data_IF_730733477720
#
_entry.id   IF_730733477720
#
_cell.length_a   1.000
_cell.length_b   1.000
_cell.length_c   1.000
_cell.angle_alpha   90.00
_cell.angle_beta   90.00
_cell.angle_gamma   90.00
#
_symmetry.space_group_name_H-M   'P 1'
#
loop_
_entity.id
_entity.type
_entity.pdbx_description
1 polymer ?
#
# COMPACT_ATOMS: atom_id res chain seq x y z
N UNK A 1 7.01 17.33 -12.27
CA UNK A 1 7.06 17.39 -10.88
C UNK A 1 7.00 16.12 -9.84
N UNK A 2 8.10 16.32 -9.21
CA UNK A 2 8.20 14.66 -8.50
C UNK A 2 6.78 14.72 -7.29
N UNK A 3 5.66 13.51 -7.03
CA UNK A 3 4.86 13.31 -5.79
C UNK A 3 5.28 12.22 -5.45
N UNK A 4 4.33 11.97 -4.31
CA UNK A 4 4.21 10.80 -3.62
C UNK A 4 2.79 10.57 -3.61
N UNK A 5 2.22 9.28 -3.78
CA UNK A 5 0.87 8.78 -3.35
C UNK A 5 1.06 7.48 -2.45
N UNK A 6 0.23 7.80 -1.66
CA UNK A 6 0.21 7.05 0.10
C UNK A 6 -0.54 5.99 -0.22
N UNK A 7 -1.01 4.52 -0.50
CA UNK A 7 -1.69 3.61 -0.47
C UNK A 7 -1.84 2.67 0.64
N UNK A 8 -2.52 2.47 1.95
CA UNK A 8 -2.57 1.55 3.26
C UNK A 8 -3.93 0.43 2.40
N UNK A 9 -3.20 -0.76 3.41
CA UNK A 9 -3.63 -1.72 3.44
C UNK A 9 -3.60 -2.33 4.96
N UNK A 10 -4.13 -4.11 4.66
CA UNK A 10 -3.62 -5.36 5.28
C UNK A 10 -3.95 -6.12 4.81
N UNK A 11 -2.51 -7.06 5.53
CA UNK A 11 -1.32 -7.84 5.08
C UNK A 11 -2.57 -9.00 4.55
N UNK A 12 -3.25 -9.32 5.29
CA UNK A 12 -4.59 -10.01 4.38
C UNK A 12 -5.04 -9.92 3.11
N UNK A 13 -5.50 -8.62 2.96
CA UNK A 13 -5.58 -8.35 1.42
C UNK A 13 -4.84 -7.50 0.39
N UNK A 14 -3.71 -7.83 0.46
CA UNK A 14 -2.73 -7.25 0.12
C UNK A 14 -3.23 -7.50 -1.99
N UNK A 15 -3.78 -8.86 -2.24
CA UNK A 15 -4.33 -8.52 -3.27
C UNK A 15 -5.08 -7.60 -4.13
N UNK A 16 -6.50 -7.27 -3.34
CA UNK A 16 -6.82 -5.71 -3.59
C UNK A 16 -6.16 -4.45 -3.33
N UNK A 17 -4.96 -4.37 -2.49
CA UNK A 17 -4.00 -3.51 -2.43
C UNK A 17 -3.25 -3.31 -3.78
N UNK A 18 -2.95 -4.62 -4.20
CA UNK A 18 -2.35 -4.26 -5.48
C UNK A 18 -3.03 -4.03 -6.71
N UNK A 19 -4.30 -4.32 -7.23
CA UNK A 19 -5.37 -4.34 -8.10
C UNK A 19 -5.62 -3.03 -7.70
N UNK A 20 -5.93 -2.15 -6.65
CA UNK A 20 -6.11 -0.75 -6.41
C UNK A 20 -4.51 0.49 -7.06
N UNK A 21 -3.52 0.01 -6.42
CA UNK A 21 -2.73 0.33 -7.16
C UNK A 21 -2.21 0.56 -8.72
N UNK A 22 -2.81 -0.26 -8.97
CA UNK A 22 -2.27 -1.31 -10.59
C UNK A 22 -3.35 -0.19 -11.33
N UNK A 23 -4.65 -0.15 -10.74
CA UNK A 23 -5.78 0.48 -11.58
C UNK A 23 -5.46 1.97 -11.41
N UNK A 24 -5.21 2.34 -10.21
CA UNK A 24 -4.62 3.93 -10.21
C UNK A 24 -3.29 4.52 -11.44
N UNK A 25 -2.30 3.77 -11.22
CA UNK A 25 -1.43 3.97 -12.42
C UNK A 25 -2.06 3.94 -13.28
N UNK A 26 -2.71 2.86 -14.01
CA UNK A 26 -3.30 2.98 -15.42
C UNK A 26 -4.23 4.43 -15.41
N UNK A 27 -4.80 4.58 -14.01
CA UNK A 27 -6.31 5.82 -14.75
C UNK A 27 -5.57 6.90 -14.81
N UNK A 28 -4.00 7.08 -14.27
CA UNK A 28 -3.59 8.49 -14.42
C UNK A 28 -2.39 8.38 -15.28
N UNK A 29 -2.07 7.23 -15.80
CA UNK A 29 -0.63 7.84 -16.92
C UNK A 29 0.64 8.32 -16.24
N UNK A 30 0.88 8.33 -15.18
CA UNK A 30 1.63 8.83 -14.05
C UNK A 30 2.83 8.11 -14.50
N UNK A 31 4.40 8.23 -14.72
CA UNK A 31 5.38 7.72 -14.90
C UNK A 31 6.09 7.09 -13.08
N UNK A 32 6.05 6.06 -12.79
CA UNK A 32 6.40 5.48 -11.85
C UNK A 32 7.50 5.63 -11.53
N UNK A 33 8.59 6.23 -10.12
CA UNK A 33 9.95 6.44 -10.36
C UNK A 33 10.66 5.35 -9.40
N UNK A 34 9.48 4.99 -8.05
CA UNK A 34 10.16 3.79 -7.41
C UNK A 34 8.68 3.86 -6.24
N UNK A 35 8.71 2.18 -5.66
CA UNK A 35 7.64 2.08 -5.12
C UNK A 35 8.39 1.62 -3.57
N UNK A 36 7.73 2.03 -2.48
CA UNK A 36 8.47 1.45 -1.54
C UNK A 36 7.29 0.92 -0.52
N UNK A 37 7.48 0.18 0.41
CA UNK A 37 6.45 -0.49 1.06
C UNK A 37 7.11 -1.30 2.75
N UNK A 38 6.32 -0.86 3.76
CA UNK A 38 6.45 -1.51 4.89
C UNK A 38 4.93 -2.14 5.70
N UNK A 39 5.45 -3.03 6.50
CA UNK A 39 4.89 -4.18 6.90
C UNK A 39 4.89 -3.76 8.53
N UNK A 40 3.58 -3.62 9.00
CA UNK A 40 3.58 -3.18 10.34
C UNK A 40 3.60 -4.68 11.44
N UNK A 41 4.63 -4.77 12.23
CA UNK A 41 4.91 -5.94 12.91
C UNK A 41 3.83 -6.45 13.39
N UNK A 42 3.14 -7.53 13.35
CA UNK A 42 2.13 -7.70 14.16
C UNK A 42 2.49 -8.07 15.12
N UNK A 43 1.64 -7.45 16.48
CA UNK A 43 1.94 -8.20 17.61
C UNK A 43 1.86 -9.54 18.07
N UNK A 44 3.01 -10.66 18.71
CA UNK A 44 3.41 -11.91 18.39
C UNK A 44 1.66 -12.35 18.69
N UNK A 45 1.58 -13.39 18.22
CA UNK A 45 0.33 -14.20 18.43
C UNK A 45 0.06 -14.58 19.91
N UNK A 46 -0.79 -14.33 20.66
CA UNK A 46 -0.89 -14.24 21.85
C UNK A 46 -1.26 -15.57 21.84
N UNK A 47 -0.73 -16.97 22.75
CA UNK A 47 -0.83 -18.54 22.45
C UNK A 47 -2.04 -18.86 23.22
N UNK A 48 -3.32 -18.10 22.85
CA UNK A 48 -4.39 -18.80 23.51
C UNK A 48 -5.41 -19.26 22.78
N UNK A 49 -6.91 -19.88 22.65
CA UNK A 49 -7.42 -20.58 21.57
C UNK A 49 -8.10 -19.69 20.67
N UNK A 50 -8.23 -18.81 21.19
CA UNK A 50 -9.07 -17.67 20.68
C UNK A 50 -8.25 -16.57 19.63
N UNK A 51 -7.37 -16.90 19.66
CA UNK A 51 -6.44 -15.52 18.85
C UNK A 51 -6.78 -15.13 17.56
N UNK A 52 -7.38 -14.30 17.63
CA UNK A 52 -8.47 -13.84 16.10
C UNK A 52 -7.25 -13.31 15.54
N UNK A 53 -6.95 -13.98 13.95
CA UNK A 53 -6.26 -13.41 13.03
C UNK A 53 -6.17 -11.12 13.24
N UNK A 54 -5.05 -10.55 14.05
CA UNK A 54 -5.10 -9.90 14.09
C UNK A 54 -3.80 -9.09 12.69
N UNK A 55 -4.67 -8.59 11.70
CA UNK A 55 -4.15 -8.36 10.64
C UNK A 55 -3.39 -7.40 10.48
N UNK A 56 -1.79 -6.96 10.09
CA UNK A 56 -1.16 -6.00 10.16
C UNK A 56 -1.43 -4.94 8.99
N UNK A 57 -1.19 -3.88 9.42
CA UNK A 57 -1.22 -2.86 8.45
C UNK A 57 0.23 -2.55 7.39
N UNK A 58 -0.54 -2.32 6.76
CA UNK A 58 0.08 -2.08 5.23
C UNK A 58 0.53 -0.87 4.75
N UNK A 59 1.82 -0.31 4.73
CA UNK A 59 1.68 0.96 4.31
C UNK A 59 2.53 1.25 2.46
N UNK A 60 2.05 1.40 1.46
CA UNK A 60 2.72 1.47 0.05
C UNK A 60 2.78 3.02 -0.26
N UNK A 61 4.25 3.44 -0.54
CA UNK A 61 4.69 4.83 -1.21
C UNK A 61 5.13 4.70 -2.93
N UNK A 62 4.37 5.29 -3.37
CA UNK A 62 4.39 5.24 -4.71
C UNK A 62 5.15 6.95 -5.06
N UNK A 63 6.27 6.72 -5.20
CA UNK A 63 6.74 8.34 -5.86
C UNK A 63 6.69 8.11 -7.52
N UNK A 64 5.97 9.15 -7.96
CA UNK A 64 5.93 9.58 -8.99
C UNK A 64 6.65 10.60 -9.50
N UNK A 65 6.70 10.49 -11.30
CA UNK A 65 6.38 11.88 -12.04
C UNK A 65 5.36 12.27 -12.59
N UNK A 66 5.12 13.58 -12.52
CA UNK A 66 3.32 14.13 -13.29
C UNK A 66 4.22 15.48 -13.32
N UNK A 67 3.29 15.73 -14.76
CA UNK A 67 3.02 17.17 -15.72
C UNK A 67 2.27 17.59 -14.91
N UNK A 68 1.29 17.74 -14.20
CA UNK A 68 0.28 18.21 -12.99
C UNK A 68 0.05 18.01 -12.03
N UNK A 69 -0.44 18.50 -10.87
CA UNK A 69 -0.48 17.89 -9.86
C UNK A 69 -1.88 16.95 -9.50
N UNK A 70 -1.29 15.67 -8.67
CA UNK A 70 -2.06 14.92 -8.75
C UNK A 70 -2.95 15.08 -7.30
N UNK A 71 -4.15 16.17 -8.04
CA UNK A 71 -5.07 16.74 -6.80
C UNK A 71 -4.91 18.29 -6.74
#
# INVERSE_FOLDING_TARGET
MQQVKLFKGVDNDLPELERQINRWIRKTGVKVLSISGNLSSQPGAASGPMSSFAAGDVLVIVQVETEKPLG
#
